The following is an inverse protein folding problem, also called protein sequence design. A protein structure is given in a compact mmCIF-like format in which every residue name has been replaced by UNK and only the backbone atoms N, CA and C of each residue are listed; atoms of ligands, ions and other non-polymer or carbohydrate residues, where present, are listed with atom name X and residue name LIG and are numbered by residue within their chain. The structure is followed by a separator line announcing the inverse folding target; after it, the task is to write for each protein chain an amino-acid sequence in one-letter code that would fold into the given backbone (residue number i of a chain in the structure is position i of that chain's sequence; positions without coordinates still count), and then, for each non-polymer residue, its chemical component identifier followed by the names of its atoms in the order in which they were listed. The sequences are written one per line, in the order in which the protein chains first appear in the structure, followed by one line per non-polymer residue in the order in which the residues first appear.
data_IF_751484128818
#
_entry.id   IF_751484128818
#
_cell.length_a   1.000
_cell.length_b   1.000
_cell.length_c   1.000
_cell.angle_alpha   90.00
_cell.angle_beta   90.00
_cell.angle_gamma   90.00
#
_symmetry.space_group_name_H-M   'P 1'
#
loop_
_entity.id
_entity.type
_entity.pdbx_description
1 polymer ?
#
# COMPACT_ATOMS: atom_id res chain seq x y z
N UNK A 1 0.03 18.83 -8.80
CA UNK A 1 -0.48 17.92 -8.36
C UNK A 1 0.33 16.83 -7.51
N UNK A 2 -0.01 17.45 -6.23
CA UNK A 2 1.14 16.67 -5.04
C UNK A 2 0.46 15.82 -5.32
N UNK A 3 1.43 14.76 -4.97
CA UNK A 3 1.76 13.12 -5.03
C UNK A 3 2.70 12.82 -3.53
N UNK A 4 1.78 11.36 -2.94
CA UNK A 4 2.52 10.89 -1.84
C UNK A 4 2.46 9.38 -1.96
N UNK A 5 3.62 8.53 -1.87
CA UNK A 5 3.64 7.35 -1.91
C UNK A 5 3.92 7.21 -0.69
N UNK A 6 2.99 6.20 -0.18
CA UNK A 6 2.62 5.90 1.37
C UNK A 6 2.77 4.33 1.11
N UNK A 7 3.96 3.25 1.71
CA UNK A 7 3.99 1.56 1.67
C UNK A 7 3.88 1.17 2.70
N UNK A 8 3.90 -0.13 2.87
CA UNK A 8 3.80 -0.80 3.73
C UNK A 8 4.92 -1.95 3.20
N UNK A 9 5.97 -2.22 3.62
CA UNK A 9 6.89 -3.61 3.13
C UNK A 9 7.23 -4.45 4.23
N UNK A 10 7.15 -5.66 3.88
CA UNK A 10 7.67 -6.74 4.23
C UNK A 10 9.43 -6.94 4.27
N UNK A 11 9.55 -8.15 4.97
CA UNK A 11 10.89 -8.54 5.35
C UNK A 11 11.69 -7.83 4.22
N UNK A 12 11.16 -8.73 3.08
CA UNK A 12 12.15 -9.08 1.87
C UNK A 12 12.61 -7.81 1.27
N UNK A 13 11.88 -6.55 1.40
CA UNK A 13 11.78 -5.20 0.71
C UNK A 13 11.61 -4.85 -0.31
N UNK A 14 10.90 -5.91 -1.37
CA UNK A 14 10.61 -5.45 -2.76
C UNK A 14 9.37 -4.22 -2.42
N UNK A 15 8.52 -3.74 -1.61
CA UNK A 15 7.41 -2.96 -2.01
C UNK A 15 8.06 -1.73 -1.19
N UNK A 16 9.16 -1.59 -0.46
CA UNK A 16 10.22 -0.65 -0.49
C UNK A 16 10.79 -0.16 -1.60
N UNK A 17 11.56 -1.63 -2.32
CA UNK A 17 12.04 -0.82 -3.36
C UNK A 17 11.67 -0.14 -4.61
N UNK A 18 9.61 -0.75 -5.28
CA UNK A 18 9.57 -0.32 -5.94
C UNK A 18 9.20 1.11 -5.33
N UNK A 19 8.69 1.29 -4.16
CA UNK A 19 7.96 2.78 -3.65
C UNK A 19 9.27 3.90 -3.72
N UNK A 20 10.39 3.48 -3.00
CA UNK A 20 10.96 4.08 -3.75
C UNK A 20 12.05 5.10 -4.94
N UNK A 21 11.85 4.36 -5.61
CA UNK A 21 12.30 4.36 -7.42
C UNK A 21 10.79 5.00 -7.78
N UNK A 22 9.49 5.06 -7.41
CA UNK A 22 8.82 5.44 -7.83
C UNK A 22 8.32 7.27 -7.48
N UNK A 23 8.58 7.10 -5.98
CA UNK A 23 8.73 8.66 -5.24
C UNK A 23 10.04 9.20 -6.21
N UNK A 24 11.28 8.52 -6.37
CA UNK A 24 12.00 9.28 -6.74
C UNK A 24 11.42 9.42 -8.39
N UNK A 25 11.31 8.52 -9.42
CA UNK A 25 10.80 8.76 -10.58
C UNK A 25 10.05 10.38 -11.05
N UNK A 26 8.98 10.42 -9.66
CA UNK A 26 7.94 11.68 -9.78
C UNK A 26 7.74 12.75 -9.19
N UNK A 27 8.83 12.98 -8.06
CA UNK A 27 9.01 13.76 -7.65
C UNK A 27 8.40 13.77 -6.22
N UNK A 28 7.44 12.55 -5.94
CA UNK A 28 6.37 12.79 -4.90
C UNK A 28 6.88 12.02 -3.58
N UNK A 29 6.62 12.72 -2.27
CA UNK A 29 7.24 12.16 -0.80
C UNK A 29 6.84 11.06 -0.69
N UNK A 30 7.70 10.38 0.15
CA UNK A 30 7.53 9.22 0.92
C UNK A 30 7.50 8.77 2.06
N UNK A 31 6.08 7.84 2.42
CA UNK A 31 5.52 7.33 3.72
C UNK A 31 5.51 6.12 3.73
N UNK A 32 6.29 5.60 4.69
CA UNK A 32 6.39 4.07 5.27
C UNK A 32 5.31 3.82 6.33
N UNK A 33 4.59 3.07 5.48
CA UNK A 33 3.52 2.53 6.92
C UNK A 33 4.04 1.62 7.88
N UNK A 34 4.14 1.22 8.61
CA UNK A 34 4.87 0.73 9.96
C UNK A 34 3.51 0.17 10.88
N UNK A 35 3.94 -1.13 11.33
CA UNK A 35 3.10 -1.53 12.46
C UNK A 35 3.50 -1.20 13.38
N UNK A 36 3.11 -0.53 14.61
CA UNK A 36 3.09 -0.75 15.60
C UNK A 36 4.96 -1.39 16.28
N UNK A 37 3.94 -3.41 16.18
CA UNK A 37 4.97 -4.13 16.61
C UNK A 37 5.35 -4.55 14.91
N UNK A 38 6.42 -4.23 14.45
CA UNK A 38 7.10 -5.02 13.19
C UNK A 38 6.93 -6.67 13.45
N UNK A 39 6.63 -6.88 11.72
CA UNK A 39 6.68 -8.55 11.58
C UNK A 39 8.18 -8.77 11.48
N UNK A 40 8.58 -9.74 11.56
CA UNK A 40 9.24 -11.22 12.30
C UNK A 40 8.73 -12.11 10.49
N UNK A 41 10.19 -13.05 10.47
CA UNK A 41 9.69 -13.97 8.99
C UNK A 41 8.78 -14.71 10.29
N UNK A 42 8.98 -15.26 11.00
CA UNK A 42 8.20 -16.21 11.76
C UNK A 42 6.78 -15.87 11.72
N UNK A 43 6.33 -14.21 12.18
CA UNK A 43 4.70 -13.83 11.69
C UNK A 43 4.10 -13.92 10.66
N UNK A 44 5.40 -13.65 9.49
CA UNK A 44 5.23 -13.90 8.23
C UNK A 44 4.71 -15.76 7.12
N UNK A 45 4.84 -16.22 8.36
CA UNK A 45 4.99 -18.09 7.86
C UNK A 45 3.26 -18.43 7.60
N UNK A 46 2.85 -18.19 6.32
CA UNK A 46 1.29 -18.05 6.09
C UNK A 46 1.43 -20.14 5.90
N UNK A 47 2.38 -20.77 6.00
CA UNK A 47 2.03 -22.33 6.14
C UNK A 47 1.83 -22.60 7.17
N UNK A 48 2.45 -21.73 8.65
CA UNK A 48 1.92 -21.88 10.44
C UNK A 48 0.49 -21.41 10.41
N UNK A 49 -0.87 -21.97 10.64
CA UNK A 49 -1.95 -21.91 10.75
C UNK A 49 -2.05 -20.61 12.09
N UNK A 50 -1.37 -20.78 12.86
CA UNK A 50 -1.19 -19.94 14.50
C UNK A 50 -0.43 -18.31 13.74
N UNK A 51 0.36 -18.64 12.66
CA UNK A 51 1.24 -17.32 13.03
C UNK A 51 0.48 -16.04 12.57
N UNK A 52 1.28 -14.70 13.19
CA UNK A 52 1.19 -13.69 13.26
C UNK A 52 0.25 -13.01 12.11
N UNK A 53 0.15 -13.66 11.08
CA UNK A 53 0.09 -12.85 9.73
C UNK A 53 -1.83 -14.03 9.09
N UNK A 54 -1.23 -14.89 9.52
CA UNK A 54 -2.99 -15.84 9.43
C UNK A 54 -3.86 -15.19 10.51
N UNK A 55 -3.34 -14.98 11.97
CA UNK A 55 -4.14 -15.00 12.60
C UNK A 55 -4.65 -13.45 12.64
N UNK A 56 -3.96 -12.59 11.96
CA UNK A 56 -4.67 -11.18 11.83
C UNK A 56 -5.86 -11.48 10.73
N UNK A 57 -5.07 -11.74 9.26
CA UNK A 57 -6.59 -11.58 8.44
C UNK A 57 -7.87 -12.65 8.53
N UNK A 58 -7.44 -13.81 9.11
CA UNK A 58 -8.66 -14.56 9.01
C UNK A 58 -9.19 -14.10 10.40
N UNK A 59 -8.85 -13.82 11.56
CA UNK A 59 -9.46 -13.11 12.44
C UNK A 59 -10.11 -11.83 12.08
N UNK A 60 -9.99 -10.94 11.06
CA UNK A 60 -10.56 -9.31 10.32
C UNK A 60 -9.14 -8.50 11.46
N UNK A 61 -8.15 -8.81 12.18
CA UNK A 61 -7.74 -7.87 13.34
C UNK A 61 -7.28 -6.80 12.77
N UNK A 62 -7.78 -5.44 13.25
CA UNK A 62 -7.29 -3.75 13.27
C UNK A 62 -5.67 -4.19 13.85
N UNK A 63 -5.16 -3.79 13.02
CA UNK A 63 -3.52 -3.27 13.49
C UNK A 63 -2.97 -2.60 13.39
N UNK A 64 -2.56 -1.88 14.75
CA UNK A 64 -2.25 -0.50 14.89
C UNK A 64 -1.27 -0.32 13.90
N UNK A 65 -0.77 1.23 13.76
CA UNK A 65 -0.23 1.79 12.63
C UNK A 65 0.52 2.68 13.69
N UNK A 66 2.04 2.79 13.62
CA UNK A 66 2.73 3.81 14.40
C UNK A 66 2.76 5.12 13.52
N UNK A 67 3.11 6.46 13.94
CA UNK A 67 3.15 7.70 13.17
C UNK A 67 2.19 7.68 11.96
N UNK A 68 1.85 9.02 11.82
CA UNK A 68 0.76 10.02 11.50
C UNK A 68 1.51 10.93 10.89
N UNK A 69 0.71 10.87 9.16
CA UNK A 69 1.33 12.07 8.44
C UNK A 69 0.34 13.48 8.63
N UNK A 70 0.98 14.35 8.95
CA UNK A 70 -0.20 15.60 9.64
C UNK A 70 -0.42 16.58 8.32
N UNK A 71 0.37 16.81 7.37
CA UNK A 71 0.13 17.57 5.88
C UNK A 71 -0.99 16.39 4.95
N UNK A 72 -1.68 15.70 5.24
CA UNK A 72 -2.31 14.61 4.36
C UNK A 72 -3.31 15.20 3.56
N UNK A 73 -4.12 16.30 3.88
CA UNK A 73 -4.56 16.94 3.07
C UNK A 73 -4.04 18.06 1.68
N UNK A 74 -2.89 17.91 1.90
CA UNK A 74 -2.07 18.50 0.88
C UNK A 74 -2.02 17.94 -0.46
N UNK A 75 -2.29 16.17 0.02
CA UNK A 75 -1.96 15.79 -1.39
C UNK A 75 -2.93 15.52 -1.92
N UNK A 76 -3.04 15.53 -3.24
CA UNK A 76 -3.88 15.37 -3.83
C UNK A 76 -4.37 13.88 -4.50
N UNK A 77 -3.30 13.06 -4.93
CA UNK A 77 -2.74 11.76 -5.44
C UNK A 77 -2.03 11.13 -4.32
N UNK A 78 -2.60 10.10 -3.98
CA UNK A 78 -1.81 9.14 -2.85
C UNK A 78 -1.65 7.57 -3.55
N UNK A 79 -0.55 7.42 -3.57
CA UNK A 79 0.15 6.23 -4.07
C UNK A 79 0.31 5.01 -3.02
N UNK A 80 -0.75 4.02 -3.16
CA UNK A 80 -0.54 2.98 -2.17
C UNK A 80 -0.02 1.95 -1.90
N UNK A 81 1.00 1.69 -1.45
CA UNK A 81 1.93 0.01 -2.04
C UNK A 81 1.83 -0.57 -1.00
N UNK A 82 1.78 -2.03 -1.26
CA UNK A 82 1.71 -3.03 -0.54
C UNK A 82 2.37 -4.44 -1.05
N UNK A 83 2.73 -5.41 -0.06
CA UNK A 83 2.66 -7.20 -0.45
C UNK A 83 1.17 -7.45 -0.98
N UNK A 84 1.10 -8.44 -1.85
CA UNK A 84 -0.15 -8.99 -1.76
C UNK A 84 -0.46 -9.98 -0.71
N UNK A 85 -1.02 -10.15 0.53
CA UNK A 85 -1.53 -11.28 0.89
C UNK A 85 -2.80 -11.69 0.81
N UNK A 86 -2.59 -12.72 1.12
CA UNK A 86 -4.36 -13.61 0.84
C UNK A 86 -5.37 -13.23 -0.32
N UNK A 87 -4.53 -12.21 -1.71
CA UNK A 87 -5.34 -11.88 -2.21
C UNK A 87 -5.61 -10.41 -2.40
N UNK A 88 -5.36 -9.61 -1.31
CA UNK A 88 -5.33 -7.95 -0.99
C UNK A 88 -4.55 -7.21 -0.08
N UNK A 89 -4.66 -5.85 0.09
CA UNK A 89 -3.67 -5.40 1.18
C UNK A 89 -3.82 -5.97 2.13
N UNK A 90 -2.89 -6.42 2.94
CA UNK A 90 -2.58 -6.12 4.58
C UNK A 90 -3.45 -5.92 5.67
N UNK A 91 -3.68 -6.38 6.75
CA UNK A 91 -4.88 -5.53 7.59
C UNK A 91 -3.79 -3.98 8.15
N UNK A 92 -2.78 -3.93 7.97
CA UNK A 92 -2.03 -2.63 8.87
C UNK A 92 -2.45 -1.72 7.31
N UNK A 93 -2.47 -2.02 6.19
CA UNK A 93 -2.65 -0.82 5.23
C UNK A 93 -4.22 -0.47 5.59
N UNK A 94 -5.09 -1.46 5.51
CA UNK A 94 -6.33 -1.17 5.83
C UNK A 94 -6.39 0.06 7.02
N UNK A 95 -5.72 -0.26 8.40
CA UNK A 95 -6.11 0.79 9.42
C UNK A 95 -4.66 1.91 9.16
N UNK A 96 -4.14 1.95 8.14
CA UNK A 96 -3.37 3.37 7.64
C UNK A 96 -4.77 4.14 7.00
N UNK A 97 -4.88 3.69 6.19
CA UNK A 97 -6.27 4.56 5.24
C UNK A 97 -7.40 4.74 6.16
N UNK A 98 -8.01 3.59 6.93
CA UNK A 98 -9.08 4.68 7.85
C UNK A 98 -8.69 5.93 8.90
N UNK A 99 -7.25 5.93 8.67
CA UNK A 99 -6.81 7.04 9.81
C UNK A 99 -7.11 8.77 9.14
N UNK A 100 -7.42 8.82 8.02
CA UNK A 100 -7.24 10.12 6.86
C UNK A 100 -8.67 9.81 6.31
N UNK A 101 -8.72 11.08 5.88
CA UNK A 101 -9.93 11.86 5.30
C UNK A 101 -9.87 11.91 3.55
N UNK A 102 -10.23 11.33 2.76
CA UNK A 102 -10.01 11.14 1.56
C UNK A 102 -11.04 11.59 0.37
N UNK A 103 -11.72 12.18 0.67
CA UNK A 103 -12.84 13.43 0.03
C UNK A 103 -11.81 14.17 -0.91
N UNK A 104 -12.24 13.57 -2.27
CA UNK A 104 -11.79 14.78 -3.02
C UNK A 104 -10.23 13.82 -3.64
N UNK A 105 -10.05 13.00 -3.38
CA UNK A 105 -8.39 12.58 -3.61
C UNK A 105 -8.34 11.43 -4.60
N UNK A 106 -7.40 11.23 -5.56
CA UNK A 106 -7.33 9.88 -6.67
C UNK A 106 -6.37 9.16 -5.92
N UNK A 107 -6.83 8.09 -5.81
CA UNK A 107 -5.42 6.77 -4.89
C UNK A 107 -5.70 5.73 -6.08
N UNK A 108 -4.45 5.42 -5.99
CA UNK A 108 -3.48 4.18 -6.89
C UNK A 108 -3.44 3.09 -6.12
N UNK A 109 -3.21 1.78 -6.38
CA UNK A 109 -2.67 0.91 -5.18
C UNK A 109 -1.40 0.43 -6.34
N UNK A 110 -0.16 -0.52 -6.16
CA UNK A 110 1.03 -0.84 -6.55
C UNK A 110 1.38 -1.81 -5.61
N UNK A 111 1.37 -3.17 -5.86
CA UNK A 111 1.50 -3.55 -5.06
C UNK A 111 3.02 -4.90 -5.82
N UNK A 112 3.15 -5.38 -4.27
CA UNK A 112 4.06 -7.02 -4.76
C UNK A 112 3.67 -7.90 -4.80
N UNK A 113 4.29 -9.10 -5.05
CA UNK A 113 4.17 -10.46 -4.61
C UNK A 113 4.99 -11.43 -5.16
N UNK A 114 5.20 -12.68 -4.53
CA UNK A 114 6.20 -13.72 -5.17
C UNK A 114 5.53 -14.49 -5.80
N UNK A 115 4.14 -14.61 -6.57
CA UNK A 115 3.20 -15.23 -7.85
C UNK A 115 2.14 -14.81 -7.78
N UNK A 116 1.43 -13.98 -6.49
CA UNK A 116 -0.10 -13.82 -6.70
C UNK A 116 -0.49 -12.70 -7.71
N UNK A 117 -1.49 -12.62 -8.39
CA UNK A 117 -1.86 -11.22 -8.73
C UNK A 117 -2.78 -10.44 -8.08
N UNK A 118 -2.72 -9.39 -8.53
CA UNK A 118 -3.49 -8.54 -8.46
C UNK A 118 -5.00 -8.46 -7.04
N UNK A 119 -5.31 -9.32 -7.87
CA UNK A 119 -6.79 -10.16 -7.15
C UNK A 119 -7.87 -8.61 -6.72
N UNK A 120 -8.59 -8.97 -5.34
CA UNK A 120 -9.62 -8.55 -5.74
C UNK A 120 -8.83 -7.08 -4.73
N UNK A 121 -8.13 -6.51 -5.09
CA UNK A 121 -6.88 -5.74 -4.45
C UNK A 121 -7.83 -4.21 -4.28
N UNK A 122 -8.42 -3.79 -5.05
CA UNK A 122 -9.24 -2.37 -5.29
C UNK A 122 -10.46 -2.10 -4.46
N UNK A 123 -11.40 -3.77 -4.73
CA UNK A 123 -12.58 -3.33 -4.02
C UNK A 123 -12.36 -4.00 -2.93
N UNK A 124 -11.53 -4.66 -2.07
CA UNK A 124 -11.11 -4.58 -0.40
C UNK A 124 -10.76 -3.14 -0.01
N UNK A 125 -10.00 -2.41 -0.69
CA UNK A 125 -9.45 -0.85 -0.43
C UNK A 125 -10.74 -0.36 -0.13
N UNK A 126 -11.40 0.28 -0.98
CA UNK A 126 -12.27 0.65 -1.43
C UNK A 126 -12.82 1.50 -0.17
N UNK A 127 -13.39 0.30 0.95
CA UNK A 127 -14.26 1.04 2.22
C UNK A 127 -13.25 1.67 2.95
N UNK A 128 -11.99 1.61 2.74
CA UNK A 128 -11.22 2.10 3.87
C UNK A 128 -10.87 3.85 3.26
N UNK A 129 -10.69 3.89 1.91
CA UNK A 129 -10.98 5.00 1.17
C UNK A 129 -12.00 5.54 0.91
N UNK A 130 -12.96 5.91 1.53
CA UNK A 130 -14.05 6.36 1.46
C UNK A 130 -14.03 8.30 0.95
N UNK A 131 -14.46 8.18 -0.16
CA UNK A 131 -14.69 9.84 -1.23
C UNK A 131 -13.63 9.38 -2.00
N UNK A 132 -12.72 8.85 -1.93
CA UNK A 132 -11.60 8.93 -3.34
C UNK A 132 -11.68 7.91 -4.73
N UNK A 133 -11.00 8.82 -5.79
CA UNK A 133 -11.59 7.65 -6.89
C UNK A 133 -10.35 7.04 -6.85
N UNK A 134 -10.05 5.63 -6.78
CA UNK A 134 -9.42 4.31 -7.10
C UNK A 134 -9.47 4.29 -8.37
N UNK A 135 -8.18 5.04 -9.23
CA UNK A 135 -8.00 5.43 -10.01
C UNK A 135 -7.50 3.89 -10.82
N UNK A 136 -6.68 3.02 -10.52
CA UNK A 136 -6.00 2.05 -10.97
C UNK A 136 -5.62 1.33 -10.06
N UNK A 137 -5.08 -0.31 -9.84
CA UNK A 137 -4.54 -1.05 -9.25
C UNK A 137 -3.76 -2.02 -9.98
N UNK A 138 -2.07 -1.92 -9.83
CA UNK A 138 -1.22 -2.85 -10.46
C UNK A 138 -0.77 -3.49 -9.78
N UNK A 139 0.01 -4.75 -10.50
CA UNK A 139 1.28 -5.39 -9.67
C UNK A 139 2.87 -4.70 -10.49
N UNK A 140 3.82 -4.37 -9.73
CA UNK A 140 4.69 -3.62 -10.04
C UNK A 140 6.07 -4.59 -9.87
N UNK A 141 5.78 -5.93 -9.34
CA UNK A 141 7.20 -6.53 -9.31
C UNK A 141 7.86 -6.10 -10.47
N UNK A 142 9.07 -5.55 -9.89
CA UNK A 142 10.49 -5.47 -10.54
C UNK A 142 10.05 -4.30 -12.06
N UNK A 143 9.53 -3.51 -11.75
CA UNK A 143 9.03 -2.70 -12.47
C UNK A 143 10.02 -0.83 -12.39
N UNK A 144 11.00 -0.94 -13.75
CA UNK A 144 11.53 0.51 -13.86
C UNK A 144 11.39 1.88 -13.83
N UNK A 145 12.27 2.27 -13.52
CA UNK A 145 11.90 3.63 -13.08
C UNK A 145 10.89 4.45 -14.14
N UNK A 146 11.00 4.49 -15.45
CA UNK A 146 10.22 4.73 -16.30
C UNK A 146 8.85 4.07 -16.44
N UNK A 147 8.98 2.96 -16.03
CA UNK A 147 7.54 2.20 -15.93
C UNK A 147 6.68 3.23 -14.87
N UNK A 148 7.48 3.35 -14.20
CA UNK A 148 6.51 3.97 -12.96
C UNK A 148 6.33 5.19 -13.24
N UNK A 149 7.09 5.82 -13.58
CA UNK A 149 7.00 7.47 -14.28
C UNK A 149 5.34 7.43 -15.23
N UNK A 150 5.94 6.43 -16.08
CA UNK A 150 4.71 6.64 -17.30
C UNK A 150 3.01 6.21 -16.41
N UNK A 151 3.37 5.24 -15.31
CA UNK A 151 2.37 4.85 -15.47
C UNK A 151 1.42 5.76 -14.00
N UNK A 152 2.32 6.90 -13.52
CA UNK A 152 2.03 7.97 -12.59
C UNK A 152 1.52 9.18 -13.31
N UNK A 153 2.34 9.43 -14.37
CA UNK A 153 1.68 10.67 -15.63
C UNK A 153 0.31 10.01 -15.95
N UNK A 154 -0.11 9.16 -16.02
CA UNK A 154 -1.27 8.93 -16.75
C UNK A 154 -2.21 8.71 -15.58
N UNK A 155 -1.85 8.91 -14.73
CA UNK A 155 -3.04 8.87 -13.25
C UNK A 155 -3.39 10.20 -13.00
N UNK A 156 -2.30 11.35 -13.17
CA UNK A 156 -2.16 12.46 -13.32
C UNK A 156 -3.68 13.48 -14.00
N UNK A 157 -3.39 12.87 -15.58
CA UNK A 157 -4.50 13.34 -16.63
C UNK A 157 -6.08 13.41 -16.26
#
# INVERSE_FOLDING_TARGET
MKALVAYFSAESGRTRGVAEKMAAAVGADLFEIRPEKPYTASDLNYMNPVSRCNREFFGKKKVPVAGRIDNFDEYDLVLIGFPIWYGCAPNVVNTFCSGYDWSGKKVAAFATSGGSGIGKTAQKLAPYVKGAEIADARMMNGAGAEDLKGWVDGLKS
#
